data_IF_648480257519
#
_entry.id   IF_648480257519
#
_cell.length_a   1.000
_cell.length_b   1.000
_cell.length_c   1.000
_cell.angle_alpha   90.00
_cell.angle_beta   90.00
_cell.angle_gamma   90.00
#
_symmetry.space_group_name_H-M   'P 1'
#
loop_
_entity.id
_entity.type
_entity.pdbx_description
1 polymer ?
#
# COMPACT_ATOMS: atom_id res chain seq x y z
N UNK A 1 14.93 -17.07 4.11
CA UNK A 1 15.05 -15.40 4.36
C UNK A 1 13.29 -14.45 3.97
N UNK A 2 13.39 -13.58 5.24
CA UNK A 2 12.48 -12.91 5.07
C UNK A 2 11.85 -12.11 4.42
N UNK A 3 10.82 -11.58 3.43
CA UNK A 3 11.01 -10.36 2.71
C UNK A 3 10.11 -9.15 3.66
N UNK A 4 10.42 -8.39 2.73
CA UNK A 4 9.68 -6.76 3.35
C UNK A 4 8.24 -7.04 2.84
N UNK A 5 7.42 -7.04 3.35
CA UNK A 5 5.98 -7.13 3.61
C UNK A 5 5.57 -5.22 2.92
N UNK A 6 5.19 -5.34 1.69
CA UNK A 6 4.45 -4.31 0.88
C UNK A 6 3.27 -4.34 0.77
N UNK A 7 2.37 -2.90 0.87
CA UNK A 7 1.10 -2.57 0.44
C UNK A 7 0.83 -1.11 -0.22
N UNK A 8 0.40 -1.40 -1.59
CA UNK A 8 0.27 -0.54 -2.01
C UNK A 8 -1.02 0.12 -2.15
N UNK A 9 -1.55 1.60 -1.78
CA UNK A 9 -2.59 2.20 -1.98
C UNK A 9 -2.62 3.61 -2.97
N UNK A 10 -3.53 2.90 -4.37
CA UNK A 10 -3.53 3.97 -5.53
C UNK A 10 -4.66 4.15 -6.18
N UNK A 11 -5.60 4.49 -6.53
CA UNK A 11 -6.93 4.78 -7.36
C UNK A 11 -6.63 4.59 -8.84
N UNK A 12 -5.45 4.25 -8.97
CA UNK A 12 -4.88 4.25 -10.68
C UNK A 12 -4.58 3.30 -10.91
N UNK A 13 -5.51 2.52 -11.54
CA UNK A 13 -5.33 0.86 -12.16
C UNK A 13 -3.49 1.02 -12.71
N UNK A 14 -3.43 1.87 -13.83
CA UNK A 14 -2.34 1.30 -14.36
C UNK A 14 -1.13 1.85 -13.35
N UNK A 15 -1.20 2.73 -12.27
CA UNK A 15 0.02 3.31 -11.35
C UNK A 15 0.45 1.42 -10.77
N UNK A 16 -1.24 0.60 -10.14
CA UNK A 16 -0.94 -0.39 -9.36
C UNK A 16 0.07 -1.24 -10.08
N UNK A 17 -0.71 -1.42 -11.57
CA UNK A 17 0.21 -2.71 -12.53
C UNK A 17 1.47 -2.62 -12.13
N UNK A 18 1.85 -1.22 -12.81
CA UNK A 18 3.22 -1.00 -13.22
C UNK A 18 3.66 -1.48 -11.57
N UNK A 19 3.96 -0.66 -10.63
CA UNK A 19 4.50 -0.48 -9.30
C UNK A 19 4.21 -2.57 -8.95
N UNK A 20 3.28 -3.13 -9.07
CA UNK A 20 3.03 -4.14 -8.50
C UNK A 20 4.05 -5.28 -9.26
N UNK A 21 3.69 -5.10 -10.75
CA UNK A 21 5.00 -5.85 -11.42
C UNK A 21 6.48 -5.47 -11.12
N UNK A 22 6.63 -4.15 -10.74
CA UNK A 22 8.09 -4.32 -10.37
C UNK A 22 8.42 -5.20 -9.48
N UNK A 23 7.60 -4.76 -8.32
CA UNK A 23 7.51 -5.65 -6.68
C UNK A 23 7.80 -7.04 -6.89
N UNK A 24 7.30 -7.51 -7.63
CA UNK A 24 7.07 -8.85 -8.50
C UNK A 24 8.10 -9.63 -8.59
N UNK A 25 9.16 -8.45 -9.45
CA UNK A 25 10.43 -9.26 -10.06
C UNK A 25 11.63 -8.85 -8.99
N UNK A 26 11.41 -8.42 -7.85
CA UNK A 26 12.38 -8.30 -6.71
C UNK A 26 12.13 -9.19 -5.67
N UNK A 27 13.20 -9.79 -5.42
CA UNK A 27 12.90 -10.84 -4.22
C UNK A 27 12.75 -10.63 -3.00
N UNK A 28 13.51 -9.83 -3.01
CA UNK A 28 13.45 -8.74 -1.28
C UNK A 28 12.39 -7.96 -1.03
N UNK A 29 11.01 -8.32 -2.31
CA UNK A 29 9.82 -7.80 -1.47
C UNK A 29 8.53 -8.96 -1.44
N UNK A 30 7.78 -8.46 -0.49
CA UNK A 30 6.47 -9.53 -0.64
C UNK A 30 5.03 -8.27 -1.13
N UNK A 31 4.94 -8.52 -1.94
CA UNK A 31 3.20 -7.99 -1.88
C UNK A 31 2.39 -8.65 -1.69
N UNK A 32 2.17 -7.94 -0.44
CA UNK A 32 0.61 -8.52 0.57
C UNK A 32 -0.70 -8.22 -0.12
N UNK A 33 -0.30 -6.89 -0.35
CA UNK A 33 -1.97 -6.62 -0.98
C UNK A 33 -1.86 -5.68 -1.83
N UNK A 34 -2.65 -5.19 -2.58
CA UNK A 34 -3.63 -3.61 -2.98
C UNK A 34 -5.27 -2.85 -2.61
N UNK A 35 -5.10 -1.52 -1.88
CA UNK A 35 -5.87 -1.37 -2.22
C UNK A 35 -6.05 -0.11 -2.90
N UNK A 36 -7.60 0.74 -3.64
CA UNK A 36 -8.16 1.85 -4.54
C UNK A 36 -8.43 3.07 -3.92
N UNK A 37 -8.67 2.53 -2.59
CA UNK A 37 -9.11 4.06 -2.11
C UNK A 37 -8.45 3.78 -0.36
N UNK A 38 -8.33 5.12 0.56
CA UNK A 38 -8.11 5.12 1.77
C UNK A 38 -8.47 4.03 2.76
N UNK A 39 -10.37 4.17 2.89
CA UNK A 39 -10.81 3.06 3.43
C UNK A 39 -9.99 1.46 3.52
N UNK A 40 -10.69 1.42 2.35
CA UNK A 40 -9.71 -0.12 1.81
C UNK A 40 -8.34 -0.24 2.00
N UNK A 41 -7.50 0.87 1.86
CA UNK A 41 -5.86 0.63 2.75
C UNK A 41 -5.86 0.74 3.79
N UNK A 42 -6.55 1.32 4.88
CA UNK A 42 -6.31 1.50 6.16
C UNK A 42 -6.75 0.10 6.66
N UNK A 43 -8.02 -0.74 6.15
CA UNK A 43 -8.24 -2.15 6.21
C UNK A 43 -7.04 -2.94 6.07
N UNK A 44 -6.98 -3.06 5.13
CA UNK A 44 -5.31 -3.75 4.60
C UNK A 44 -4.31 -3.52 5.50
N UNK A 45 -3.48 -2.33 5.57
CA UNK A 45 -2.59 -1.71 6.58
C UNK A 45 -2.96 -2.37 7.84
N UNK A 46 -3.76 -2.89 8.59
CA UNK A 46 -4.06 -2.55 9.60
C UNK A 46 -3.80 -4.16 9.33
N UNK A 47 -4.44 -4.84 8.86
CA UNK A 47 -4.62 -6.59 8.73
C UNK A 47 -3.18 -7.43 8.39
N UNK A 48 -1.98 -6.65 7.52
CA UNK A 48 -0.61 -6.82 6.92
C UNK A 48 0.45 -6.27 7.60
N UNK A 49 0.43 -5.24 8.24
CA UNK A 49 1.16 -4.09 9.42
C UNK A 49 2.62 -4.59 8.19
N UNK A 50 2.54 -3.29 7.20
CA UNK A 50 3.51 -3.81 6.03
C UNK A 50 4.89 -3.29 6.79
N UNK A 51 5.84 -3.68 6.21
CA UNK A 51 7.22 -2.70 6.45
C UNK A 51 7.44 -1.47 5.27
N UNK A 52 6.77 -1.73 4.40
CA UNK A 52 6.47 -0.82 3.42
C UNK A 52 5.45 -0.51 2.33
N UNK A 53 5.04 1.08 2.52
CA UNK A 53 3.42 1.63 2.10
C UNK A 53 4.18 2.10 1.20
N UNK A 54 3.68 2.03 -0.07
CA UNK A 54 3.12 2.99 -1.24
C UNK A 54 1.70 3.70 -1.13
N UNK A 55 1.66 4.75 -1.07
CA UNK A 55 0.49 5.91 -0.94
C UNK A 55 0.24 6.75 -1.82
N UNK A 56 -0.54 6.72 -2.39
CA UNK A 56 -1.21 7.76 -3.29
C UNK A 56 -1.63 9.22 -2.42
N UNK A 57 -0.93 10.04 -2.95
CA UNK A 57 -1.40 11.55 -2.32
C UNK A 57 -2.71 11.66 -2.06
N UNK A 58 -3.96 11.43 -3.76
CA UNK A 58 -4.86 12.08 -3.48
C UNK A 58 -6.02 10.68 -4.03
N UNK A 59 -7.21 10.29 -3.19
CA UNK A 59 -7.86 9.32 -3.43
C UNK A 59 -9.12 10.00 -3.41
N UNK A 60 -10.12 9.20 -3.91
CA UNK A 60 -11.36 9.75 -4.21
C UNK A 60 -12.15 9.63 -2.24
N UNK A 61 -11.83 9.23 -1.58
CA UNK A 61 -12.53 9.12 -0.02
C UNK A 61 -11.38 10.14 0.77
N UNK A 62 -10.41 9.85 0.82
CA UNK A 62 -9.49 10.82 1.62
C UNK A 62 -7.87 11.34 1.13
N UNK A 63 -7.06 11.76 1.48
CA UNK A 63 -5.64 12.39 0.76
C UNK A 63 -4.99 11.29 1.27
N UNK A 64 -3.65 10.65 0.71
CA UNK A 64 -2.83 9.98 1.56
C UNK A 64 -1.99 10.37 3.08
N UNK A 65 -2.35 11.82 2.78
CA UNK A 65 -1.67 12.39 4.42
C UNK A 65 -2.66 12.15 5.29
N UNK A 66 -3.72 12.45 4.87
CA UNK A 66 -5.03 11.73 5.92
C UNK A 66 -5.25 10.53 6.61
N UNK A 67 -4.79 9.54 5.51
CA UNK A 67 -4.59 8.16 5.95
C UNK A 67 -3.35 7.95 6.43
N UNK A 68 -1.98 8.14 6.54
CA UNK A 68 -0.94 8.14 7.00
C UNK A 68 -1.15 8.44 8.26
N UNK A 69 -2.29 9.69 8.96
CA UNK A 69 -2.49 9.99 10.39
C UNK A 69 -2.88 8.84 11.08
N UNK A 70 -4.20 8.09 10.24
CA UNK A 70 -4.77 7.65 11.05
C UNK A 70 -3.86 6.14 10.96
N UNK A 71 -3.36 5.56 10.50
CA UNK A 71 -2.38 4.24 10.34
C UNK A 71 -0.85 4.33 10.63
N UNK A 72 -0.29 5.54 11.07
CA UNK A 72 1.08 5.30 11.66
C UNK A 72 1.30 4.56 12.75
N UNK A 73 0.73 4.10 13.59
CA UNK A 73 0.46 3.28 14.72
C UNK A 73 0.92 2.29 14.40
N UNK A 74 0.20 1.88 12.85
CA UNK A 74 0.24 -0.10 12.27
C UNK A 74 1.37 -0.12 11.17
N UNK A 75 1.98 0.97 10.94
CA UNK A 75 3.44 0.74 10.15
C UNK A 75 4.47 0.77 10.71
#
# INVERSE_FOLDING_TARGET
MDKYKVVIVDDDDVALENLSFELWKDARFSLEGTARNGRKGKKLIMKVQPDLLFLDVEMPDMTGLELLQEIRDYV
#
